data_IF_358205027472
#
_entry.id   IF_358205027472
#
_cell.length_a   1.000
_cell.length_b   1.000
_cell.length_c   1.000
_cell.angle_alpha   90.00
_cell.angle_beta   90.00
_cell.angle_gamma   90.00
#
_symmetry.space_group_name_H-M   'P 1'
#
loop_
_entity.id
_entity.type
_entity.pdbx_description
1 polymer ?
#
# COMPACT_ATOMS: atom_id res chain seq x y z
N UNK A 1 10.78 -12.12 -6.69
CA UNK A 1 9.66 -12.21 -5.66
C UNK A 1 8.59 -11.59 -6.16
N UNK A 2 7.22 -11.79 -5.25
CA UNK A 2 5.93 -12.19 -6.11
C UNK A 2 5.09 -10.64 -7.02
N UNK A 3 5.74 -9.60 -6.25
CA UNK A 3 5.40 -8.21 -7.00
C UNK A 3 6.36 -7.58 -7.14
N UNK A 4 7.60 -8.32 -7.72
CA UNK A 4 8.89 -7.64 -8.61
C UNK A 4 8.77 -6.85 -9.57
N UNK A 5 7.89 -6.99 -9.94
CA UNK A 5 7.69 -6.17 -11.58
C UNK A 5 6.71 -4.67 -10.92
N UNK A 6 5.63 -5.02 -10.14
CA UNK A 6 5.05 -3.66 -9.65
C UNK A 6 5.96 -2.53 -8.90
N UNK A 7 7.13 -3.22 -8.24
CA UNK A 7 8.14 -2.23 -7.43
C UNK A 7 9.49 -1.65 -8.23
N UNK A 8 9.68 -2.28 -9.44
CA UNK A 8 10.37 -1.98 -10.51
C UNK A 8 9.39 -0.77 -11.30
N UNK A 9 8.29 -1.11 -11.79
CA UNK A 9 7.94 0.09 -12.88
C UNK A 9 7.58 1.04 -11.72
N UNK A 10 7.31 0.87 -10.73
CA UNK A 10 6.92 2.48 -9.35
C UNK A 10 7.80 3.57 -9.25
N UNK A 11 9.02 2.33 -9.33
CA UNK A 11 10.46 3.11 -8.80
C UNK A 11 11.21 3.57 -10.30
N UNK A 12 10.88 3.02 -11.08
CA UNK A 12 10.83 3.60 -12.59
C UNK A 12 10.81 4.59 -13.13
N UNK A 13 8.91 5.15 -12.64
CA UNK A 13 8.42 5.67 -12.92
C UNK A 13 8.66 7.23 -12.02
N UNK A 14 9.10 7.16 -10.71
CA UNK A 14 9.24 7.78 -9.78
C UNK A 14 8.12 8.19 -8.41
N UNK A 15 7.23 6.63 -8.77
CA UNK A 15 6.12 6.85 -7.69
C UNK A 15 6.27 7.23 -6.60
N UNK A 16 5.48 8.23 -5.79
CA UNK A 16 5.84 8.13 -3.93
C UNK A 16 4.86 7.22 -3.52
N UNK A 17 5.58 6.19 -2.63
CA UNK A 17 4.53 5.46 -2.24
C UNK A 17 5.43 4.64 -1.04
N UNK A 18 4.94 3.96 0.07
CA UNK A 18 5.13 2.77 0.75
C UNK A 18 4.68 1.43 1.07
N UNK A 19 5.45 0.96 1.28
CA UNK A 19 4.85 -0.60 1.10
C UNK A 19 4.22 -0.80 3.04
N UNK A 20 2.82 -1.07 3.14
CA UNK A 20 2.31 -1.40 4.73
C UNK A 20 2.09 -3.27 4.57
N UNK A 21 1.54 -3.14 5.62
CA UNK A 21 0.39 -4.47 5.33
C UNK A 21 1.71 -5.39 5.52
N UNK A 22 0.71 -6.60 5.56
CA UNK A 22 1.45 -7.75 5.50
C UNK A 22 3.06 -8.25 4.51
N UNK A 23 3.15 -7.79 3.67
CA UNK A 23 4.58 -7.66 2.99
C UNK A 23 5.44 -6.88 3.54
N UNK A 24 4.85 -5.61 4.34
CA UNK A 24 5.77 -4.78 5.14
C UNK A 24 6.53 -5.55 5.94
N UNK A 25 5.67 -6.61 6.92
CA UNK A 25 5.96 -6.98 8.09
C UNK A 25 6.84 -8.38 7.68
N UNK A 26 6.83 -8.86 6.20
CA UNK A 26 7.62 -9.49 5.45
C UNK A 26 9.04 -9.39 5.24
N UNK A 27 9.12 -7.71 4.80
CA UNK A 27 10.68 -7.35 4.59
C UNK A 27 10.95 -6.78 5.75
N UNK A 28 10.81 -7.09 7.01
CA UNK A 28 11.07 -6.62 8.35
C UNK A 28 11.20 -7.98 9.09
N UNK A 29 11.12 -9.53 7.93
CA UNK A 29 11.89 -10.26 8.92
C UNK A 29 10.71 -11.43 9.53
N UNK A 30 9.88 -10.83 9.22
CA UNK A 30 8.46 -11.70 10.11
C UNK A 30 7.70 -12.25 9.33
N UNK A 31 7.53 -14.04 9.84
CA UNK A 31 6.84 -14.74 8.98
C UNK A 31 5.28 -14.49 8.92
N UNK A 32 4.73 -14.48 7.62
CA UNK A 32 3.71 -14.25 7.46
C UNK A 32 3.00 -14.23 6.26
N UNK A 33 1.72 -15.17 6.06
CA UNK A 33 1.30 -15.12 4.82
C UNK A 33 0.99 -13.92 4.60
N UNK A 34 0.70 -13.46 3.08
CA UNK A 34 0.35 -11.89 2.91
C UNK A 34 -0.13 -12.88 1.71
N UNK A 35 -1.89 -12.01 0.91
CA UNK A 35 -2.22 -12.40 -0.53
C UNK A 35 -2.14 -11.24 -1.21
N UNK A 36 -1.83 -9.82 -0.64
CA UNK A 36 -1.73 -8.81 -1.57
C UNK A 36 -0.93 -7.41 -0.63
N UNK A 37 -0.84 -6.84 -1.84
CA UNK A 37 0.36 -5.83 -1.52
C UNK A 37 -0.49 -4.82 -1.44
N UNK A 38 -0.03 -4.48 0.25
CA UNK A 38 -0.94 -2.70 0.72
C UNK A 38 0.15 -1.51 0.70
N UNK A 39 -0.28 -0.46 0.21
CA UNK A 39 0.62 0.08 -0.24
C UNK A 39 0.08 1.72 0.24
N UNK A 40 0.38 2.96 0.87
CA UNK A 40 0.23 3.74 1.31
C UNK A 40 0.79 5.04 0.11
N UNK A 41 0.03 5.43 -1.01
CA UNK A 41 0.63 6.50 -2.35
C UNK A 41 0.35 8.49 -1.63
N UNK A 42 1.26 9.13 -2.00
CA UNK A 42 0.79 10.15 -1.91
C UNK A 42 -0.28 10.72 -2.84
N UNK A 43 -1.56 11.22 -2.71
CA UNK A 43 -2.18 11.44 -2.79
C UNK A 43 -2.12 12.87 -3.89
N UNK A 44 -1.32 13.49 -4.11
CA UNK A 44 -1.08 14.45 -4.73
C UNK A 44 -1.46 13.80 -6.49
N UNK A 45 -2.03 14.56 -6.77
CA UNK A 45 -2.45 14.48 -8.38
C UNK A 45 -2.09 14.11 -9.30
N UNK A 46 -0.58 14.29 -9.42
CA UNK A 46 0.64 14.23 -10.53
C UNK A 46 1.16 12.90 -9.90
N UNK A 47 1.08 12.39 -8.63
CA UNK A 47 1.94 11.32 -8.05
C UNK A 47 0.91 9.98 -8.14
N UNK A 48 -0.90 10.33 -7.78
CA UNK A 48 -1.97 9.62 -8.03
C UNK A 48 -1.62 8.78 -9.09
N UNK A 49 -1.70 10.38 -10.40
CA UNK A 49 -2.02 10.04 -11.97
C UNK A 49 -0.96 8.61 -12.34
N UNK A 50 0.24 9.14 -12.03
CA UNK A 50 1.61 8.31 -12.47
C UNK A 50 1.32 6.76 -11.41
N UNK A 51 1.05 6.53 -10.39
CA UNK A 51 0.55 5.82 -9.90
C UNK A 51 -0.72 4.60 -10.20
N UNK A 52 -2.10 5.03 -10.78
CA UNK A 52 -2.51 4.85 -11.34
C UNK A 52 -2.62 4.45 -12.96
N UNK A 53 -1.76 5.01 -13.46
CA UNK A 53 -1.68 4.35 -15.15
C UNK A 53 -0.24 3.45 -14.84
N UNK A 54 0.79 3.37 -13.98
CA UNK A 54 1.77 2.35 -13.54
C UNK A 54 0.51 1.06 -13.50
N UNK A 55 -0.01 0.93 -12.71
CA UNK A 55 -1.22 -0.21 -12.01
C UNK A 55 -1.86 -0.83 -13.62
N UNK A 56 -2.63 0.23 -14.37
CA UNK A 56 -3.26 -0.05 -15.34
C UNK A 56 -2.21 -0.21 -16.56
N UNK A 57 -0.67 0.18 -16.80
CA UNK A 57 0.12 -0.18 -17.83
C UNK A 57 1.04 -1.59 -17.39
N UNK A 58 0.51 -2.07 -15.96
CA UNK A 58 0.83 -3.58 -15.62
C UNK A 58 -0.50 -4.28 -16.04
N UNK A 59 -1.51 -4.13 -16.54
CA UNK A 59 -2.24 -5.40 -16.60
C UNK A 59 -3.69 -4.61 -15.68
N UNK A 60 -3.44 -4.59 -14.28
CA UNK A 60 -4.37 -4.31 -13.17
C UNK A 60 -5.43 -3.32 -13.49
N UNK A 61 -6.73 -3.86 -12.82
CA UNK A 61 -8.04 -2.98 -12.95
C UNK A 61 -8.69 -3.14 -11.78
N UNK A 62 -9.06 -1.72 -11.21
CA UNK A 62 -9.93 -1.76 -10.20
C UNK A 62 -11.17 -2.65 -9.88
N UNK A 63 -11.65 -3.15 -8.72
CA UNK A 63 -12.16 -4.29 -8.29
C UNK A 63 -13.64 -3.72 -8.42
N UNK A 64 -13.55 -2.37 -8.02
CA UNK A 64 -14.96 -2.13 -7.95
C UNK A 64 -15.13 -1.21 -9.14
N UNK A 65 -16.82 -1.28 -9.62
CA UNK A 65 -17.00 -0.44 -10.70
C UNK A 65 -16.55 1.10 -10.85
N UNK A 66 -15.72 1.79 -10.56
CA UNK A 66 -15.03 3.22 -10.80
C UNK A 66 -14.13 3.19 -11.54
N UNK A 67 -14.30 4.53 -12.52
CA UNK A 67 -12.54 4.62 -13.19
C UNK A 67 -11.65 5.29 -12.70
N UNK A 68 -10.28 5.55 -13.50
CA UNK A 68 -9.72 5.91 -12.70
C UNK A 68 -9.42 8.03 -12.58
N UNK A 69 -10.10 8.22 -13.41
CA UNK A 69 -10.59 9.62 -13.17
C UNK A 69 -11.64 10.02 -12.20
N UNK A 70 -12.42 9.13 -11.57
CA UNK A 70 -13.34 9.22 -10.62
C UNK A 70 -12.58 8.45 -9.03
N UNK A 71 -11.43 7.88 -9.42
CA UNK A 71 -10.46 7.82 -8.23
C UNK A 71 -9.49 9.14 -8.03
N UNK A 72 -9.13 9.70 -9.20
CA UNK A 72 -7.94 10.77 -9.18
C UNK A 72 -8.72 12.07 -8.52
N UNK A 73 -10.51 12.14 -8.55
CA UNK A 73 -11.11 13.46 -7.75
C UNK A 73 -11.03 12.78 -6.46
N UNK A 74 -10.73 14.06 -5.54
CA UNK A 74 -10.38 13.78 -3.99
C UNK A 74 -11.57 13.91 -3.51
N UNK A 75 -12.85 14.69 -3.99
CA UNK A 75 -14.50 14.91 -3.34
C UNK A 75 -14.74 13.53 -3.79
N UNK A 76 -14.48 12.62 -4.82
CA UNK A 76 -15.26 11.36 -4.68
C UNK A 76 -14.51 10.48 -3.75
N UNK A 77 -13.05 10.63 -3.90
CA UNK A 77 -12.48 9.91 -2.74
C UNK A 77 -13.01 9.55 -0.95
N UNK A 78 -13.50 11.30 -0.61
CA UNK A 78 -13.99 11.42 0.52
C UNK A 78 -15.51 11.42 0.64
N UNK A 79 -16.21 11.32 -0.55
CA UNK A 79 -17.58 10.82 -0.34
C UNK A 79 -17.72 9.33 -0.07
N UNK A 80 -16.69 8.56 -1.25
CA UNK A 80 -16.66 7.50 -0.63
C UNK A 80 -16.44 6.99 0.85
N UNK A 81 -15.38 7.09 1.35
CA UNK A 81 -14.66 7.18 2.95
C UNK A 81 -16.01 7.63 3.86
N UNK A 82 -17.06 8.62 3.32
CA UNK A 82 -17.75 8.96 4.27
C UNK A 82 -19.28 8.27 4.50
N UNK A 83 -19.80 8.03 2.74
CA UNK A 83 -20.83 7.32 2.83
C UNK A 83 -20.88 5.60 2.76
N UNK A 84 -19.61 4.95 2.17
CA UNK A 84 -19.54 3.95 1.75
C UNK A 84 -18.27 3.04 3.07
N UNK A 85 -17.55 3.71 3.80
CA UNK A 85 -16.55 3.73 5.18
C UNK A 85 -15.53 2.91 3.80
N UNK A 86 -15.21 3.82 2.85
CA UNK A 86 -14.33 2.82 1.81
C UNK A 86 -12.53 3.12 2.04
N UNK A 87 -11.85 2.41 2.83
CA UNK A 87 -10.81 3.07 3.41
C UNK A 87 -9.45 2.53 2.22
N UNK A 88 -9.64 1.77 1.66
CA UNK A 88 -8.91 0.68 0.76
C UNK A 88 -9.48 0.71 -0.91
N UNK A 89 -8.39 0.62 -1.43
CA UNK A 89 -9.08 1.18 -2.80
C UNK A 89 -8.08 -0.25 -4.04
N UNK A 90 -8.89 -1.18 -4.48
CA UNK A 90 -8.45 -2.38 -4.65
C UNK A 90 -8.34 -2.48 -5.71
N UNK A 91 -6.95 -3.23 -6.40
CA UNK A 91 -6.66 -3.62 -8.02
C UNK A 91 -6.15 -4.89 -7.88
N UNK A 92 -6.55 -5.23 -8.94
CA UNK A 92 -6.56 -6.92 -9.08
C UNK A 92 -6.18 -7.20 -10.76
N UNK A 93 -5.56 -8.45 -10.86
CA UNK A 93 -4.92 -8.65 -11.78
C UNK A 93 -5.57 -9.65 -12.80
N UNK A 94 -6.68 -9.73 -13.62
CA UNK A 94 -7.30 -10.18 -14.71
C UNK A 94 -7.02 -11.88 -15.02
N UNK A 95 -5.74 -11.74 -15.49
CA UNK A 95 -4.85 -12.90 -15.63
C UNK A 95 -4.26 -13.78 -14.63
N UNK A 96 -4.44 -13.11 -13.44
CA UNK A 96 -3.47 -13.66 -12.48
C UNK A 96 -4.11 -13.24 -10.91
N UNK A 97 -5.07 -14.13 -10.34
CA UNK A 97 -5.88 -13.87 -9.61
C UNK A 97 -5.86 -13.47 -7.81
N UNK A 98 -4.55 -13.82 -7.88
CA UNK A 98 -3.51 -13.99 -6.44
C UNK A 98 -3.07 -12.54 -6.37
N UNK A 99 -2.74 -11.72 -7.62
CA UNK A 99 -2.39 -10.58 -7.63
C UNK A 99 -2.98 -9.51 -7.43
N UNK A 100 -2.94 -8.73 -6.25
CA UNK A 100 -3.88 -7.71 -5.58
C UNK A 100 -2.95 -6.61 -5.27
N UNK A 101 -3.20 -5.49 -5.59
CA UNK A 101 -2.26 -4.34 -5.42
C UNK A 101 -3.76 -3.16 -4.53
N UNK A 102 -3.73 -2.48 -2.92
CA UNK A 102 -4.46 -1.83 -2.26
C UNK A 102 -3.70 -1.17 -1.91
N UNK A 103 -4.58 0.19 -1.94
CA UNK A 103 -3.86 1.61 -1.18
C UNK A 103 -4.56 2.20 -1.01
N UNK A 104 -4.94 3.29 -0.08
CA UNK A 104 -6.13 3.69 0.58
C UNK A 104 -6.65 4.99 0.07
N UNK A 105 -7.64 5.07 0.03
CA UNK A 105 -8.38 5.94 -0.61
C UNK A 105 -7.86 6.97 -0.11
N UNK A 106 -8.49 7.64 1.17
CA UNK A 106 -7.44 8.68 1.70
C UNK A 106 -6.25 8.56 2.60
N UNK A 107 -5.21 9.34 2.64
CA UNK A 107 -3.89 9.41 3.12
C UNK A 107 -4.36 8.85 4.79
N UNK A 108 -3.75 8.34 5.77
CA UNK A 108 -3.58 7.71 6.98
C UNK A 108 -3.52 8.42 7.76
N UNK A 109 -2.59 9.22 7.66
CA UNK A 109 -1.85 10.43 8.09
C UNK A 109 -0.75 11.12 6.39
N UNK A 110 -0.56 12.43 6.64
CA UNK A 110 0.18 13.49 5.81
C UNK A 110 1.07 12.53 4.99
N UNK A 111 1.11 12.41 3.78
CA UNK A 111 2.36 11.64 3.20
C UNK A 111 3.70 12.41 3.66
N UNK A 112 3.84 13.90 3.99
CA UNK A 112 4.93 14.41 4.46
C UNK A 112 5.87 13.60 5.74
N UNK A 113 4.45 13.73 6.50
CA UNK A 113 5.19 12.62 8.30
C UNK A 113 5.65 10.97 7.83
N UNK A 114 4.82 10.27 6.77
CA UNK A 114 4.84 8.96 6.57
C UNK A 114 6.54 8.68 5.77
N UNK A 115 6.52 9.87 4.94
CA UNK A 115 8.06 10.11 3.91
C UNK A 115 9.41 9.59 5.17
N UNK A 116 9.28 10.32 6.62
CA UNK A 116 10.19 10.44 7.13
C UNK A 116 10.35 9.10 8.03
N UNK A 117 9.08 8.15 8.10
CA UNK A 117 8.95 6.69 8.37
C UNK A 117 9.43 5.78 7.47
N UNK A 118 9.87 5.81 5.98
CA UNK A 118 10.25 4.65 5.29
C UNK A 118 11.55 4.81 5.43
N UNK A 119 11.76 3.08 5.66
CA UNK A 119 13.28 2.41 5.89
C UNK A 119 12.90 1.39 4.59
N UNK A 120 14.29 2.28 3.97
CA UNK A 120 14.74 1.24 2.46
C UNK A 120 15.12 -0.03 2.69
N UNK A 121 14.37 -0.90 2.63
CA UNK A 121 14.80 -2.12 2.05
C UNK A 121 15.42 -3.00 1.10
N UNK A 122 15.99 -3.71 0.38
CA UNK A 122 16.69 -4.13 -0.20
C UNK A 122 16.28 -5.71 -0.68
N UNK A 123 15.47 -6.30 -2.02
CA UNK A 123 15.19 -7.33 -2.29
C UNK A 123 15.85 -7.58 -3.95
N UNK A 124 16.33 -8.11 -4.44
CA UNK A 124 16.52 -8.58 -5.65
C UNK A 124 16.81 -7.59 -6.73
N UNK A 125 17.93 -6.82 -6.01
CA UNK A 125 18.53 -5.16 -6.57
C UNK A 125 17.28 -4.42 -7.07
N UNK A 126 16.13 -4.19 -5.89
CA UNK A 126 15.22 -3.18 -6.03
C UNK A 126 15.04 -2.89 -4.26
N UNK A 127 15.39 -1.10 -4.39
CA UNK A 127 15.07 -0.52 -3.46
C UNK A 127 13.46 -0.34 -3.07
N UNK A 128 12.97 -0.62 -1.54
CA UNK A 128 11.92 -0.95 -1.51
C UNK A 128 11.38 0.22 -0.35
N UNK A 129 10.86 1.28 -0.62
CA UNK A 129 10.16 2.47 0.54
C UNK A 129 9.34 1.06 1.66
N UNK A 130 9.65 0.86 2.53
CA UNK A 130 8.85 0.14 3.37
C UNK A 130 8.68 0.78 4.60
N UNK A 131 7.21 0.60 5.17
CA UNK A 131 7.01 1.21 6.58
C UNK A 131 7.66 1.01 7.91
N UNK A 132 8.06 2.05 8.63
CA UNK A 132 8.97 1.43 9.82
C UNK A 132 8.21 0.79 10.72
N UNK A 133 8.38 0.22 12.06
CA UNK A 133 7.71 -0.87 12.89
C UNK A 133 6.89 0.22 13.25
N UNK A 134 7.18 1.49 13.82
CA UNK A 134 6.71 2.26 14.33
C UNK A 134 5.05 2.80 13.37
N UNK A 135 5.28 2.75 12.15
CA UNK A 135 4.46 3.50 11.56
C UNK A 135 3.01 2.15 11.13
N UNK A 136 4.05 1.14 11.38
CA UNK A 136 2.95 -0.20 11.21
C UNK A 136 2.11 -0.63 12.33
N UNK A 137 2.95 -0.02 13.74
CA UNK A 137 2.10 -0.85 15.08
C UNK A 137 1.31 0.31 15.26
N UNK A 138 1.82 1.84 15.07
CA UNK A 138 0.23 2.84 14.54
C UNK A 138 -0.68 2.14 13.70
N UNK A 139 -0.32 1.91 12.41
CA UNK A 139 -1.28 2.27 11.26
C UNK A 139 -2.22 0.49 12.13
N UNK A 140 -1.78 -0.58 12.76
CA UNK A 140 -2.57 -1.71 13.33
C UNK A 140 -3.38 -1.62 14.27
N UNK A 141 -2.95 -0.23 15.20
CA UNK A 141 -3.81 0.46 16.41
C UNK A 141 -4.78 0.85 16.12
N UNK A 142 -4.75 1.48 14.34
CA UNK A 142 -6.00 2.14 14.31
C UNK A 142 -7.18 1.32 13.31
N UNK A 143 -6.53 0.53 12.66
CA UNK A 143 -7.48 -0.57 11.90
C UNK A 143 -8.11 -1.84 13.43
N UNK A 144 -7.56 -2.05 14.20
CA UNK A 144 -8.08 -2.93 15.33
C UNK A 144 -8.26 -4.42 15.04
N UNK A 145 -7.93 -5.09 13.80
CA UNK A 145 -8.57 -6.21 13.42
C UNK A 145 -7.71 -7.24 13.81
N UNK A 146 -8.60 -8.54 14.18
CA UNK A 146 -8.00 -9.34 15.24
C UNK A 146 -6.31 -10.03 14.77
N UNK A 147 -6.05 -9.94 13.25
CA UNK A 147 -4.88 -10.23 13.12
C UNK A 147 -3.65 -9.11 13.46
N UNK A 148 -4.11 -8.23 12.93
CA UNK A 148 -3.29 -7.06 13.90
C UNK A 148 -2.88 -7.01 15.33
N UNK A 149 -3.69 -7.30 15.99
CA UNK A 149 -2.66 -7.90 17.40
C UNK A 149 -2.01 -9.13 17.34
N UNK A 150 -1.58 -9.88 16.93
CA UNK A 150 -0.92 -10.63 16.24
C UNK A 150 0.47 -9.96 16.12
N UNK A 151 0.22 -9.32 15.13
CA UNK A 151 0.90 -8.54 13.89
C UNK A 151 1.90 -8.29 15.08
N UNK A 152 1.26 -6.64 15.97
CA UNK A 152 1.94 -5.98 17.18
C UNK A 152 2.55 -6.80 17.62
N UNK A 153 1.89 -7.69 18.75
CA UNK A 153 3.43 -8.44 19.43
C UNK A 153 4.80 -9.19 18.48
N UNK A 154 4.13 -9.34 17.25
CA UNK A 154 5.74 -9.71 16.64
C UNK A 154 6.63 -8.69 16.39
N UNK A 155 5.55 -7.40 15.88
CA UNK A 155 6.91 -6.48 15.77
C UNK A 155 7.42 -5.84 17.30
N UNK A 156 6.89 -6.45 18.61
CA UNK A 156 7.60 -5.89 19.59
C UNK A 156 8.82 -6.93 19.89
N UNK A 157 8.21 -8.41 19.31
CA UNK A 157 9.75 -9.64 19.91
C UNK A 157 10.82 -8.82 18.87
N UNK A 158 10.37 -8.04 17.81
CA UNK A 158 11.79 -7.62 16.67
C UNK A 158 12.63 -6.71 17.76
N UNK A 159 12.20 -5.90 18.29
CA UNK A 159 12.54 -4.32 19.06
C UNK A 159 13.46 -5.39 20.00
N UNK A 160 13.43 -6.67 20.71
CA UNK A 160 14.19 -7.07 21.83
C UNK A 160 15.62 -7.68 20.78
#
# INVERSE_FOLDING_TARGET
>A
MFYEKVFRELNARGVRYVVVGGVALVLHGIIRLTADLDLIVDLSPENLRLFLETLKSLGFRPRLPITLEEILDPEKRSLWRREKNLVMISFYHPQNLLYQVDFFAEEPLPFTEIAQKIIWKEARDIKIPVASKELLKKLKTLSGRPQDLKDLEALEDLDE
#
